data_IF_770876593466
#
_entry.id   IF_770876593466
#
_cell.length_a   1.000
_cell.length_b   1.000
_cell.length_c   1.000
_cell.angle_alpha   90.00
_cell.angle_beta   90.00
_cell.angle_gamma   90.00
#
_symmetry.space_group_name_H-M   'P 1'
#
loop_
_entity.id
_entity.type
_entity.pdbx_description
1 polymer ?
#
# COMPACT_ATOMS: atom_id res chain seq x y z
N UNK A 1 13.60 17.65 7.99
CA UNK A 1 12.88 16.95 6.77
C UNK A 1 13.21 16.04 5.99
N UNK A 2 14.06 16.25 5.80
CA UNK A 2 15.07 14.82 5.26
C UNK A 2 15.37 13.47 5.94
N UNK A 3 15.42 13.43 7.19
CA UNK A 3 14.60 12.09 7.88
C UNK A 3 13.52 11.93 7.96
N UNK A 4 12.34 12.19 7.53
CA UNK A 4 10.78 11.59 7.90
C UNK A 4 10.52 11.08 5.99
N UNK A 5 11.35 11.82 5.23
CA UNK A 5 11.50 11.90 3.76
C UNK A 5 12.14 10.31 3.91
N UNK A 6 13.48 9.67 3.95
CA UNK A 6 13.72 9.04 4.47
C UNK A 6 12.90 7.95 4.75
N UNK A 7 12.24 7.83 6.06
CA UNK A 7 11.46 7.01 6.73
C UNK A 7 10.36 6.61 5.85
N UNK A 8 9.95 7.06 4.83
CA UNK A 8 8.82 7.20 4.15
C UNK A 8 9.01 5.86 2.98
N UNK A 9 10.86 5.96 2.89
CA UNK A 9 11.03 5.04 2.02
C UNK A 9 10.88 5.30 0.35
N UNK A 10 11.54 5.97 -0.31
CA UNK A 10 10.62 6.49 -1.43
C UNK A 10 10.52 5.56 -2.33
N UNK A 11 12.07 4.77 -2.32
CA UNK A 11 12.28 3.39 -3.44
C UNK A 11 10.96 2.77 -3.70
N UNK A 12 10.63 2.87 -2.46
CA UNK A 12 9.02 1.38 -2.40
C UNK A 12 8.01 1.96 -2.56
N UNK A 13 8.15 3.49 -3.22
CA UNK A 13 6.57 4.02 -3.64
C UNK A 13 6.14 3.42 -4.80
N UNK A 14 7.14 3.45 -5.72
CA UNK A 14 6.73 2.58 -7.35
C UNK A 14 6.16 0.96 -6.92
N UNK A 15 6.04 0.45 -5.62
CA UNK A 15 5.58 -0.58 -5.61
C UNK A 15 3.81 -0.36 -5.45
N UNK A 16 3.46 1.07 -4.74
CA UNK A 16 2.02 1.61 -4.09
C UNK A 16 1.81 1.97 -5.53
N UNK A 17 2.47 2.39 -6.39
CA UNK A 17 2.01 3.97 -7.58
C UNK A 17 1.79 2.76 -8.67
N UNK A 18 2.55 1.52 -9.25
CA UNK A 18 1.91 0.90 -10.43
C UNK A 18 1.25 -0.04 -10.71
N UNK A 19 0.15 -0.81 -9.25
CA UNK A 19 -0.66 -1.06 -9.48
C UNK A 19 -2.00 -0.35 -9.29
N UNK A 20 -2.21 0.82 -8.73
CA UNK A 20 -3.36 2.39 -9.06
C UNK A 20 -3.47 2.45 -10.96
N UNK A 21 -2.17 2.68 -11.36
CA UNK A 21 -2.03 3.04 -12.51
C UNK A 21 -2.55 1.81 -13.73
N UNK A 22 -1.83 0.80 -13.46
CA UNK A 22 -2.11 -0.68 -14.02
C UNK A 22 -3.79 -0.96 -14.29
N UNK A 23 -4.76 -0.77 -12.85
CA UNK A 23 -5.33 -1.17 -12.79
C UNK A 23 -6.67 -0.29 -13.32
N UNK A 24 -6.37 1.26 -12.92
CA UNK A 24 -7.16 1.88 -13.87
C UNK A 24 -6.82 2.16 -15.09
N UNK A 25 -5.80 1.35 -15.53
CA UNK A 25 -5.85 1.77 -17.13
C UNK A 25 -6.58 0.24 -17.65
N UNK A 26 -6.82 -0.52 -16.82
CA UNK A 26 -7.35 -1.62 -17.21
C UNK A 26 -8.58 -1.77 -16.91
N UNK A 27 -9.17 -0.40 -16.10
CA UNK A 27 -10.94 -0.51 -16.65
C UNK A 27 -11.02 0.54 -17.91
N UNK A 28 -9.86 1.06 -18.37
CA UNK A 28 -9.99 2.15 -19.42
C UNK A 28 -11.22 1.61 -20.83
N UNK A 29 -12.01 2.62 -21.12
CA UNK A 29 -13.13 2.17 -22.53
C UNK A 29 -14.03 0.86 -22.00
N UNK A 30 -14.39 0.35 -20.93
CA UNK A 30 -14.80 -0.11 -20.23
C UNK A 30 -16.40 0.29 -19.57
N UNK A 31 -16.49 1.41 -19.46
CA UNK A 31 -17.72 1.64 -19.39
C UNK A 31 -18.41 2.27 -20.81
N UNK A 32 -18.37 1.58 -21.60
CA UNK A 32 -19.27 1.88 -22.86
C UNK A 32 -18.70 3.52 -24.04
N UNK A 33 -17.86 3.82 -23.17
CA UNK A 33 -17.20 5.02 -23.98
C UNK A 33 -16.25 4.63 -25.09
N UNK A 34 -16.18 5.43 -26.29
CA UNK A 34 -15.38 5.33 -27.21
C UNK A 34 -14.24 6.20 -26.80
N UNK A 35 -13.99 7.04 -26.31
CA UNK A 35 -13.32 7.59 -25.43
C UNK A 35 -12.49 6.41 -24.29
N UNK A 36 -11.62 6.01 -24.40
CA UNK A 36 -10.47 4.86 -23.24
C UNK A 36 -10.66 5.91 -22.10
N UNK A 37 -10.01 6.73 -21.80
CA UNK A 37 -10.01 8.22 -20.65
C UNK A 37 -10.91 9.14 -20.42
N UNK A 38 -12.04 8.91 -21.10
CA UNK A 38 -13.64 10.07 -21.11
C UNK A 38 -14.15 9.05 -20.13
N UNK A 39 -14.24 7.59 -19.90
CA UNK A 39 -14.95 6.55 -18.95
C UNK A 39 -14.17 6.48 -17.72
N UNK A 40 -13.40 7.52 -17.49
CA UNK A 40 -12.67 7.19 -16.50
C UNK A 40 -13.03 8.59 -15.36
N UNK A 41 -13.50 8.06 -13.90
CA UNK A 41 -12.98 9.22 -12.78
C UNK A 41 -11.79 9.35 -12.37
N UNK A 42 -11.36 10.61 -12.50
CA UNK A 42 -10.03 11.47 -12.58
C UNK A 42 -10.19 11.47 -11.07
N UNK A 43 -11.05 12.01 -10.29
CA UNK A 43 -11.18 11.81 -8.62
C UNK A 43 -10.87 10.32 -8.18
N UNK A 44 -11.48 9.38 -8.60
CA UNK A 44 -11.69 7.88 -8.00
C UNK A 44 -9.95 7.68 -8.37
N UNK A 45 -9.32 7.47 -9.23
CA UNK A 45 -7.75 7.62 -9.31
C UNK A 45 -7.15 8.00 -8.33
N UNK A 46 -7.74 9.31 -8.31
CA UNK A 46 -6.42 10.70 -7.07
C UNK A 46 -6.95 9.67 -5.90
N UNK A 47 -8.08 9.27 -5.61
CA UNK A 47 -8.08 8.59 -4.06
C UNK A 47 -7.28 7.60 -4.62
N UNK A 48 -7.57 6.52 -5.42
CA UNK A 48 -7.07 5.20 -5.04
C UNK A 48 -5.35 5.78 -4.79
N UNK A 49 -4.72 6.64 -5.39
CA UNK A 49 -3.16 6.84 -5.42
C UNK A 49 -2.88 7.10 -3.94
N UNK A 50 -4.08 7.94 -3.82
CA UNK A 50 -3.77 8.81 -1.91
C UNK A 50 -3.84 7.66 -0.92
N UNK A 51 -4.75 6.44 -1.10
CA UNK A 51 -5.04 5.36 -0.88
C UNK A 51 -3.82 4.74 -0.61
N UNK A 52 -3.31 4.21 -1.69
CA UNK A 52 -2.33 2.97 -1.86
C UNK A 52 -0.43 3.60 -1.22
N UNK A 53 -0.43 4.84 -1.76
CA UNK A 53 0.31 5.84 -1.18
C UNK A 53 0.70 5.90 0.52
N UNK A 54 -0.45 6.60 0.60
CA UNK A 54 -0.55 6.62 2.34
C UNK A 54 -0.66 5.43 2.82
N UNK A 55 -0.96 4.04 2.36
CA UNK A 55 -0.82 3.01 3.19
C UNK A 55 1.08 2.31 2.89
N UNK A 56 1.12 2.46 2.04
CA UNK A 56 2.42 1.87 1.75
C UNK A 56 3.25 3.19 2.47
N UNK A 57 3.62 4.24 3.21
CA UNK A 57 4.44 4.86 3.64
C UNK A 57 3.57 4.93 5.23
N UNK A 58 2.61 4.66 5.08
CA UNK A 58 2.06 3.92 6.90
C UNK A 58 2.89 3.09 7.22
N UNK A 59 2.72 1.84 6.21
CA UNK A 59 3.55 0.27 6.47
C UNK A 59 5.26 0.83 7.26
N UNK A 60 5.84 1.81 5.92
CA UNK A 60 7.32 2.38 6.25
C UNK A 60 7.41 2.45 7.92
N UNK A 61 7.25 3.39 7.80
CA UNK A 61 6.87 4.06 9.47
C UNK A 61 6.60 2.89 10.30
N UNK A 62 5.55 1.82 10.20
CA UNK A 62 4.95 1.19 11.23
C UNK A 62 6.23 0.21 11.46
N UNK A 63 6.65 -0.03 10.23
CA UNK A 63 7.92 -1.10 10.45
C UNK A 63 9.32 -0.81 11.34
N UNK A 64 9.32 1.26 10.57
CA UNK A 64 10.27 1.15 11.35
C UNK A 64 9.95 1.47 12.97
N UNK A 65 8.92 2.34 13.66
CA UNK A 65 8.90 2.11 14.74
C UNK A 65 8.62 0.18 15.60
N UNK A 66 8.02 -0.65 14.88
CA UNK A 66 8.13 -1.53 15.98
C UNK A 66 9.11 -2.32 15.48
N UNK A 67 10.13 -2.12 14.31
CA UNK A 67 11.36 -2.86 14.55
C UNK A 67 12.52 -2.14 15.20
N UNK A 68 12.38 -1.18 15.34
CA UNK A 68 13.13 -0.39 16.70
C UNK A 68 12.67 -0.05 17.59
N UNK A 69 11.76 -0.36 18.09
CA UNK A 69 11.51 -0.61 19.75
C UNK A 69 11.62 -2.09 20.07
N UNK A 70 11.89 -3.51 19.22
CA UNK A 70 11.97 -4.62 19.21
C UNK A 70 13.59 -4.71 19.52
N UNK A 71 14.17 -3.84 18.69
CA UNK A 71 15.79 -3.75 18.88
C UNK A 71 15.99 -4.60 17.61
N UNK A 72 15.45 -5.02 16.66
CA UNK A 72 15.89 -5.71 15.54
C UNK A 72 16.69 -4.78 14.86
N UNK A 73 16.29 -3.95 14.77
CA UNK A 73 17.43 -2.44 13.68
C UNK A 73 18.19 -2.08 14.60
N UNK A 74 19.10 -3.14 15.74
CA UNK A 74 20.44 -2.67 16.65
C UNK A 74 21.70 -3.14 16.10
N UNK A 75 22.00 -4.22 15.33
CA UNK A 75 23.07 -3.94 14.38
C UNK A 75 22.87 -4.39 12.79
N UNK A 76 21.69 -3.53 12.29
CA UNK A 76 21.33 -3.58 10.84
C UNK A 76 22.63 -2.76 10.09
N UNK A 77 23.12 -3.53 9.28
CA UNK A 77 23.51 -3.06 7.81
C UNK A 77 22.22 -2.41 6.87
N UNK A 78 22.04 -1.28 6.53
CA UNK A 78 20.62 -0.96 5.87
C UNK A 78 20.46 0.76 5.58
N UNK A 79 19.26 0.99 5.14
CA UNK A 79 18.93 2.33 5.15
C UNK A 79 18.53 2.56 6.78
N UNK A 80 19.05 4.19 6.83
CA UNK A 80 18.66 4.47 8.11
C UNK A 80 17.39 4.41 8.58
N UNK A 81 17.12 4.20 10.35
CA UNK A 81 16.12 3.89 10.47
C UNK A 81 15.47 5.32 11.22
N UNK A 82 14.44 6.00 11.56
CA UNK A 82 14.33 6.86 12.47
C UNK A 82 14.26 6.78 13.86
N UNK A 83 13.70 5.14 14.26
CA UNK A 83 13.46 4.80 15.74
C UNK A 83 14.48 4.38 15.67
N UNK A 84 14.90 3.00 15.38
CA UNK A 84 16.70 2.33 15.79
C UNK A 84 17.86 3.26 16.27
N UNK A 85 17.51 3.99 15.47
CA UNK A 85 19.14 5.47 14.92
C UNK A 85 18.77 6.68 16.33
N UNK A 86 17.99 6.41 17.05
CA UNK A 86 17.32 7.23 18.07
C UNK A 86 17.06 8.38 17.38
N UNK A 87 16.80 9.15 16.03
CA UNK A 87 16.61 10.46 15.05
C UNK A 87 15.15 10.80 15.95
N UNK A 88 13.89 10.26 15.91
CA UNK A 88 12.68 10.56 16.41
C UNK A 88 12.68 9.33 17.07
N UNK A 89 11.99 10.02 18.52
CA UNK A 89 11.59 9.73 19.34
C UNK A 89 10.31 8.45 18.75
N UNK A 90 10.57 6.95 18.89
CA UNK A 90 8.85 6.31 18.72
C UNK A 90 8.00 6.41 18.85
N UNK A 91 7.46 7.28 19.92
CA UNK A 91 5.92 8.21 19.39
C UNK A 91 5.40 8.88 18.66
N UNK A 92 6.98 9.47 18.00
CA UNK A 92 6.65 10.63 16.70
C UNK A 92 6.45 9.59 15.27
N UNK A 93 6.67 8.26 15.36
CA UNK A 93 6.97 8.20 14.07
C UNK A 93 5.68 6.84 14.51
N UNK A 94 5.04 6.04 15.53
CA UNK A 94 3.85 5.76 15.42
C UNK A 94 3.00 6.70 15.25
N UNK A 95 2.71 7.59 15.46
CA UNK A 95 1.79 8.89 15.03
C UNK A 95 1.93 8.74 13.67
N UNK A 96 2.90 9.41 13.16
CA UNK A 96 3.12 9.32 11.65
C UNK A 96 2.63 8.12 10.70
N UNK A 97 2.75 6.96 11.13
CA UNK A 97 2.54 5.81 10.91
C UNK A 97 0.65 5.61 10.76
N UNK A 98 0.14 6.06 12.06
CA UNK A 98 -1.34 6.27 12.28
C UNK A 98 -1.99 7.77 10.76
N UNK A 99 -1.47 8.22 11.31
CA UNK A 99 -1.89 9.61 10.27
C UNK A 99 -1.92 9.28 9.08
N UNK A 100 -0.85 8.43 8.16
CA UNK A 100 -0.98 8.03 7.50
C UNK A 100 -1.87 6.84 6.60
N UNK A 101 -2.65 6.15 8.05
CA UNK A 101 -3.64 5.32 7.71
C UNK A 101 -5.11 6.38 8.00
N UNK A 102 -4.77 6.63 8.87
CA UNK A 102 -5.69 7.61 9.01
C UNK A 102 -6.23 8.55 7.58
N UNK A 103 -4.87 9.12 6.84
CA UNK A 103 -5.13 9.35 5.40
C UNK A 103 -5.73 8.46 4.05
N UNK A 104 -5.30 7.56 4.01
CA UNK A 104 -5.55 6.29 3.29
C UNK A 104 -7.09 5.94 3.75
N UNK A 105 -7.53 6.03 4.91
CA UNK A 105 -9.09 5.89 5.57
C UNK A 105 -9.78 6.92 5.69
N UNK A 106 -9.72 7.96 5.33
CA UNK A 106 -10.29 8.75 5.23
C UNK A 106 -10.26 8.96 2.71
N UNK A 107 -9.59 8.89 2.46
CA UNK A 107 -9.61 8.14 0.84
C UNK A 107 -10.06 7.21 0.67
N UNK A 108 -10.00 6.49 0.63
CA UNK A 108 -11.13 4.52 0.89
C UNK A 108 -12.33 4.48 1.22
N UNK A 109 -12.69 5.30 2.62
CA UNK A 109 -14.27 5.97 2.90
C UNK A 109 -14.92 6.96 1.45
N UNK A 110 -13.97 8.07 0.94
CA UNK A 110 -14.89 8.49 0.08
C UNK A 110 -14.96 7.67 -0.90
N UNK A 111 -14.09 6.40 -1.35
CA UNK A 111 -14.27 5.42 -2.65
C UNK A 111 -15.54 4.47 -2.44
N UNK A 112 -15.37 4.14 -1.12
CA UNK A 112 -16.66 3.03 -0.66
C UNK A 112 -17.95 3.66 -0.60
N UNK A 113 -18.11 5.39 0.11
CA UNK A 113 -19.15 6.22 -0.32
C UNK A 113 -19.64 6.14 -1.75
N UNK A 114 -18.46 6.48 -2.99
CA UNK A 114 -18.90 6.45 -4.25
C UNK A 114 -19.22 5.21 -5.35
N UNK A 115 -18.80 3.88 -4.26
CA UNK A 115 -18.66 2.88 -5.02
C UNK A 115 -19.43 1.62 -4.45
N UNK A 116 -19.04 1.11 -3.23
CA UNK A 116 -19.54 0.21 -2.71
C UNK A 116 -18.94 -0.25 -1.63
N UNK A 117 -19.91 -0.63 -0.19
CA UNK A 117 -19.93 -0.37 1.13
C UNK A 117 -18.58 -1.40 1.92
N UNK A 118 -18.42 -2.61 0.71
CA UNK A 118 -17.31 -3.61 1.26
C UNK A 118 -15.98 -3.30 0.90
N UNK A 119 -15.59 -2.04 0.05
CA UNK A 119 -14.77 -1.77 -0.14
C UNK A 119 -13.80 -1.20 1.75
N UNK A 120 -14.88 -0.57 2.56
CA UNK A 120 -14.51 -0.25 3.75
C UNK A 120 -13.90 -2.17 4.60
N UNK A 121 -14.20 -2.86 4.65
CA UNK A 121 -14.04 -4.33 4.50
C UNK A 121 -12.46 -4.48 4.34
N UNK A 122 -12.31 -4.53 2.91
CA UNK A 122 -11.32 -4.18 2.16
C UNK A 122 -9.84 -3.30 2.85
N UNK A 123 -10.35 -2.10 2.91
CA UNK A 123 -9.23 -0.88 3.65
C UNK A 123 -9.34 -1.43 5.22
N UNK A 124 -10.44 -1.98 6.01
CA UNK A 124 -9.83 -2.41 7.10
C UNK A 124 -8.86 -3.46 7.36
N UNK A 125 -9.27 -4.48 6.59
CA UNK A 125 -8.01 -5.45 6.48
C UNK A 125 -6.74 -5.25 5.69
N UNK A 126 -6.86 -4.21 5.16
CA UNK A 126 -5.56 -3.45 4.07
C UNK A 126 -4.77 -2.95 5.73
N UNK A 127 -5.16 -1.97 6.36
CA UNK A 127 -5.09 -1.30 7.48
C UNK A 127 -3.85 -2.37 8.37
N UNK A 128 -4.92 -3.49 8.42
CA UNK A 128 -4.53 -4.37 9.75
C UNK A 128 -3.46 -5.25 9.30
N UNK A 129 -3.68 -5.66 8.21
CA UNK A 129 -2.09 -6.30 7.49
C UNK A 129 -0.63 -5.26 7.42
N UNK A 130 -1.16 -4.14 7.20
CA UNK A 130 0.15 -2.73 7.16
C UNK A 130 0.19 -2.72 8.69
N UNK A 131 -0.54 -3.04 9.77
CA UNK A 131 0.09 -3.06 11.23
C UNK A 131 0.95 -3.83 11.37
N UNK A 132 0.14 -5.53 11.22
CA UNK A 132 0.70 -6.76 11.92
C UNK A 132 1.25 -7.18 10.80
N UNK A 133 1.76 -6.59 9.94
CA UNK A 133 2.85 -7.14 9.33
C UNK A 133 4.67 -7.39 10.40
N UNK A 134 4.84 -5.86 11.00
CA UNK A 134 5.54 -5.90 11.90
C UNK A 134 5.10 -5.50 13.39
N UNK A 135 3.77 -4.90 13.02
CA UNK A 135 3.37 -4.76 14.43
C UNK A 135 2.95 -5.42 15.50
N UNK A 136 2.79 -5.65 17.00
CA UNK A 136 1.95 -6.42 17.67
C UNK A 136 2.36 -7.82 18.32
N UNK A 137 1.89 -8.30 19.15
CA UNK A 137 2.35 -9.64 19.66
C UNK A 137 3.21 -10.86 18.86
N UNK A 138 2.28 -11.31 17.45
CA UNK A 138 3.02 -12.02 16.26
C UNK A 138 2.83 -11.53 15.10
N UNK A 139 4.24 -10.67 15.44
CA UNK A 139 4.54 -10.02 13.72
C UNK A 139 4.23 -11.32 12.46
N UNK A 140 3.12 -11.44 11.45
CA UNK A 140 3.29 -11.81 10.16
C UNK A 140 4.26 -12.19 9.33
N UNK A 141 4.95 -10.71 9.42
CA UNK A 141 5.91 -10.38 8.42
C UNK A 141 7.46 -11.42 8.65
N UNK A 142 7.88 -11.88 10.06
CA UNK A 142 8.37 -12.50 10.61
C UNK A 142 8.45 -14.30 9.79
N UNK A 143 7.27 -14.46 9.60
CA UNK A 143 6.97 -16.05 9.05
C UNK A 143 7.07 -16.22 7.40
N UNK A 144 8.45 -15.50 6.97
CA UNK A 144 8.28 -15.74 5.49
C UNK A 144 7.36 -16.26 4.87
N UNK A 145 6.29 -15.10 4.99
CA UNK A 145 5.22 -15.04 3.89
C UNK A 145 4.89 -13.74 3.22
N UNK A 146 6.25 -12.91 3.87
CA UNK A 146 6.39 -11.78 3.07
C UNK A 146 6.01 -11.40 1.04
N UNK A 147 6.32 -12.46 0.76
CA UNK A 147 6.04 -12.11 -0.82
C UNK A 147 4.54 -12.70 -1.04
N UNK A 148 4.08 -13.43 -0.63
CA UNK A 148 2.35 -13.67 -0.50
C UNK A 148 1.76 -12.85 -0.37
N UNK A 149 2.06 -11.98 0.83
CA UNK A 149 1.38 -11.00 1.38
C UNK A 149 1.45 -9.49 0.09
N UNK A 150 2.27 -9.15 -0.22
CA UNK A 150 2.82 -8.52 -1.43
C UNK A 150 2.29 -8.47 -2.65
N UNK A 151 2.41 -9.86 -3.04
CA UNK A 151 1.58 -10.36 -4.10
C UNK A 151 -0.05 -9.94 -3.85
N UNK A 152 -0.73 -10.29 -2.85
CA UNK A 152 -1.87 -10.29 -2.69
C UNK A 152 -2.33 -8.95 -2.19
N UNK A 153 -2.05 -7.84 -1.56
CA UNK A 153 -2.04 -6.70 -1.25
C UNK A 153 -1.48 -5.83 -2.36
N UNK A 154 -0.58 -5.99 -3.27
CA UNK A 154 0.03 -5.01 -3.74
C UNK A 154 -0.26 -5.32 -5.39
N UNK A 155 -0.07 -6.82 -5.71
CA UNK A 155 -1.16 -7.57 -6.75
C UNK A 155 -2.22 -7.18 -6.95
N UNK A 156 -3.22 -7.88 -6.23
CA UNK A 156 -4.66 -8.19 -6.56
C UNK A 156 -5.20 -7.44 -5.68
N UNK A 157 -5.23 -7.36 -4.22
CA UNK A 157 -6.06 -5.78 -3.76
C UNK A 157 -5.95 -4.87 -4.80
N UNK A 158 -4.90 -4.20 -4.86
CA UNK A 158 -4.58 -2.70 -5.20
C UNK A 158 -4.68 -2.72 -6.56
N UNK A 159 -4.39 -3.25 -7.72
CA UNK A 159 -4.66 -3.17 -8.64
C UNK A 159 -6.05 -3.72 -9.15
N UNK A 160 -7.07 -4.41 -8.73
CA UNK A 160 -8.35 -5.17 -8.81
C UNK A 160 -8.91 -4.09 -8.47
N UNK A 161 -8.60 -3.65 -7.28
CA UNK A 161 -9.69 -2.56 -6.36
C UNK A 161 -9.28 -1.44 -7.14
N UNK A 162 -8.69 -0.85 -7.37
CA UNK A 162 -8.00 0.44 -8.35
C UNK A 162 -9.19 0.43 -9.53
N UNK A 163 -9.20 -1.00 -10.44
CA UNK A 163 -9.89 -1.04 -11.24
C UNK A 163 -11.49 -0.90 -11.06
N UNK A 164 -11.78 -1.89 -10.13
CA UNK A 164 -12.94 -1.83 -9.19
C UNK A 164 -13.86 -0.20 -8.81
N UNK A 165 -13.04 0.47 -8.56
CA UNK A 165 -13.51 1.96 -8.04
C UNK A 165 -13.86 2.52 -9.80
N UNK A 166 -13.28 2.42 -10.65
CA UNK A 166 -13.68 2.85 -11.95
C UNK A 166 -14.91 2.46 -12.75
N UNK A 167 -14.69 0.90 -12.66
CA UNK A 167 -16.14 0.75 -13.23
C UNK A 167 -17.38 -0.74 -12.74
N UNK A 168 -16.87 -0.53 -10.94
CA UNK A 168 -17.91 -1.02 -10.18
C UNK A 168 -18.01 -2.72 -10.29
N UNK A 169 -17.18 -3.10 -10.75
CA UNK A 169 -16.97 -4.83 -10.95
C UNK A 169 -15.73 -5.55 -11.10
N UNK A 170 -15.67 -7.07 -10.68
CA UNK A 170 -14.22 -7.23 -11.70
C UNK A 170 -14.56 -8.08 -12.35
N UNK A 171 -13.33 -7.75 -13.56
CA UNK A 171 -13.31 -8.46 -14.59
C UNK A 171 -11.92 -9.53 -14.68
N UNK A 172 -12.23 -10.87 -15.20
CA UNK A 172 -11.04 -11.31 -15.64
C UNK A 172 -9.79 -10.60 -16.06
N UNK A 173 -9.91 -9.57 -17.15
CA UNK A 173 -8.77 -8.91 -17.17
C UNK A 173 -8.57 -7.83 -16.07
N UNK A 174 -9.33 -7.63 -15.09
CA UNK A 174 -8.75 -7.02 -13.88
C UNK A 174 -8.03 -8.16 -12.68
N UNK A 175 -8.11 -8.86 -12.76
CA UNK A 175 -7.55 -10.28 -12.40
C UNK A 175 -6.24 -10.88 -13.07
N UNK A 176 -6.02 -10.40 -14.17
CA UNK A 176 -5.12 -11.21 -15.50
C UNK A 176 -4.23 -9.81 -15.41
N UNK A 177 -3.64 -8.88 -15.47
CA UNK A 177 -3.35 -7.71 -15.26
C UNK A 177 -2.47 -7.71 -13.62
N UNK A 178 -3.25 -8.00 -12.85
CA UNK A 178 -2.49 -8.04 -11.26
C UNK A 178 -1.69 -8.97 -10.84
N UNK A 179 -1.70 -9.83 -11.80
CA UNK A 179 -0.47 -11.23 -11.26
C UNK A 179 0.65 -10.54 -11.78
N UNK A 180 1.07 -9.75 -13.02
CA UNK A 180 2.25 -9.77 -13.20
C UNK A 180 2.79 -8.35 -12.23
N UNK A 181 1.50 -7.50 -12.37
CA UNK A 181 1.95 -6.64 -11.12
C UNK A 181 2.55 -6.84 -9.66
N UNK A 182 2.08 -7.71 -9.40
CA UNK A 182 1.86 -9.26 -7.80
C UNK A 182 3.12 -9.19 -8.34
N UNK A 183 3.95 -10.31 -9.01
CA UNK A 183 5.21 -10.66 -9.19
C UNK A 183 6.40 -9.31 -9.21
N UNK A 184 5.99 -8.44 -10.10
CA UNK A 184 6.80 -7.43 -9.86
C UNK A 184 6.96 -6.65 -8.37
N UNK A 185 5.95 -6.65 -7.80
CA UNK A 185 6.09 -6.07 -6.28
C UNK A 185 7.08 -6.74 -5.56
N UNK A 186 6.78 -8.75 -5.35
CA UNK A 186 7.25 -9.59 -5.09
C UNK A 186 9.10 -9.39 -4.92
N UNK A 187 8.79 -9.64 -6.61
CA UNK A 187 10.20 -9.48 -6.88
C UNK A 187 11.55 -7.80 -6.26
N UNK A 188 10.67 -6.84 -6.31
CA UNK A 188 10.86 -5.85 -5.58
C UNK A 188 11.32 -6.33 -4.30
N UNK A 189 10.47 -6.68 -3.60
CA UNK A 189 10.34 -7.05 -2.33
C UNK A 189 11.90 -8.10 -1.62
N UNK A 190 11.84 -8.87 -3.08
CA UNK A 190 13.49 -9.84 -2.38
C UNK A 190 14.74 -8.94 -2.80
N UNK A 191 14.58 -8.48 -4.09
CA UNK A 191 15.91 -7.37 -4.10
C UNK A 191 15.84 -6.42 -2.81
N UNK A 192 15.12 -5.94 -2.44
CA UNK A 192 15.02 -4.97 -1.08
C UNK A 192 15.38 -5.96 0.01
N UNK A 193 15.70 -7.22 0.02
CA UNK A 193 15.65 -8.08 0.89
C UNK A 193 17.13 -9.17 0.81
N UNK A 194 17.52 -8.89 0.03
CA UNK A 194 19.10 -9.41 -0.76
C UNK A 194 20.12 -8.31 0.19
#
# INVERSE_FOLDING_TARGET
MKDWIAGARPRTLPAALVPVIVGTAAAAGMNGDTNALKGLFIWRFVAALVVSLALQIGVNYANDYSDGIRGTDADRVGPMRLTGSGRKSPGAVKRAAFLSFGVAAVAGLSLAVATSWWLIAVGLVAIAAAWFYTGGPRPYGYAGLGEVFVFVFFGVVATTGSAFVQIERITPLTLLVSIPVGLFATALLVVNNL
#
